data_IF_478799232108
#
_entry.id   IF_478799232108
#
_cell.length_a   1.000
_cell.length_b   1.000
_cell.length_c   1.000
_cell.angle_alpha   90.00
_cell.angle_beta   90.00
_cell.angle_gamma   90.00
#
_symmetry.space_group_name_H-M   'P 1'
#
loop_
_entity.id
_entity.type
_entity.pdbx_description
1 polymer ?
#
# COMPACT_ATOMS: atom_id res chain seq x y z
N UNK A 1 -4.22 0.04 11.55
CA UNK A 1 -3.17 -0.11 12.68
C UNK A 1 -2.62 -0.94 11.93
N UNK A 2 -0.83 -0.96 11.89
CA UNK A 2 -0.20 -1.37 11.09
C UNK A 2 0.35 -2.49 11.03
N UNK A 3 0.07 -3.97 9.58
CA UNK A 3 0.05 -4.82 9.72
C UNK A 3 1.51 -5.50 9.61
N UNK A 4 1.83 -6.32 10.20
CA UNK A 4 3.38 -7.10 9.70
C UNK A 4 3.17 -7.80 8.42
N UNK A 5 4.49 -7.22 7.80
CA UNK A 5 5.04 -7.61 6.73
C UNK A 5 6.52 -8.70 6.41
N UNK A 6 6.35 -9.44 6.82
CA UNK A 6 7.23 -10.77 6.45
C UNK A 6 8.69 -10.09 5.25
N UNK A 7 8.17 -9.58 3.86
CA UNK A 7 9.12 -9.54 3.12
C UNK A 7 9.73 -7.71 3.12
N UNK A 8 8.92 -7.08 3.53
CA UNK A 8 9.63 -5.75 3.92
C UNK A 8 10.64 -6.21 5.23
N UNK A 9 10.25 -6.75 6.22
CA UNK A 9 11.46 -7.18 6.74
C UNK A 9 12.72 -7.87 6.88
N UNK A 10 12.37 -8.34 5.83
CA UNK A 10 13.32 -8.55 5.09
C UNK A 10 14.32 -7.87 4.12
N UNK A 11 14.03 -6.78 4.08
CA UNK A 11 14.38 -6.11 3.41
C UNK A 11 15.31 -4.69 4.32
N UNK A 12 14.21 -4.78 5.43
CA UNK A 12 14.48 -3.64 6.63
C UNK A 12 16.10 -4.92 7.41
N UNK A 13 16.31 -5.73 7.25
CA UNK A 13 17.28 -6.57 7.90
C UNK A 13 18.34 -6.48 6.83
N UNK A 14 18.42 -6.47 5.87
CA UNK A 14 19.14 -6.37 4.88
C UNK A 14 19.60 -5.01 4.81
N UNK A 15 18.68 -3.87 4.74
CA UNK A 15 19.32 -2.07 4.94
C UNK A 15 20.25 -2.16 6.67
N UNK A 16 19.71 -2.71 6.89
CA UNK A 16 20.23 -2.95 8.86
C UNK A 16 21.82 -2.68 8.78
N UNK A 17 22.16 -3.82 7.86
CA UNK A 17 23.66 -5.06 8.08
C UNK A 17 24.19 -3.47 6.85
N UNK A 18 23.61 -3.04 5.93
CA UNK A 18 24.22 -2.30 4.76
C UNK A 18 24.47 -1.05 5.66
N UNK A 19 23.68 -0.23 6.47
CA UNK A 19 24.37 0.76 7.63
C UNK A 19 25.54 0.84 8.25
N UNK A 20 25.45 -0.60 8.62
CA UNK A 20 26.85 -0.86 9.48
C UNK A 20 28.22 -0.85 8.72
N UNK A 21 28.22 -1.37 7.37
CA UNK A 21 28.91 -1.30 6.66
C UNK A 21 29.55 0.23 5.57
N UNK A 22 28.36 0.64 4.98
CA UNK A 22 28.18 1.92 4.26
C UNK A 22 28.16 3.39 5.29
N UNK A 23 27.54 3.04 6.47
CA UNK A 23 27.10 4.22 7.11
C UNK A 23 25.75 4.59 7.29
N UNK A 24 25.47 5.40 8.40
CA UNK A 24 23.85 6.02 8.49
C UNK A 24 23.08 6.53 7.52
N UNK A 25 22.57 6.18 6.45
CA UNK A 25 22.26 7.17 5.58
C UNK A 25 20.46 6.05 5.11
N UNK A 26 19.71 7.67 5.02
CA UNK A 26 18.65 6.97 4.24
C UNK A 26 18.96 5.79 2.89
N UNK A 27 19.80 6.53 2.08
CA UNK A 27 20.08 6.22 0.77
C UNK A 27 21.23 5.13 1.33
N UNK A 28 21.48 3.95 -0.06
CA UNK A 28 22.40 3.40 0.33
C UNK A 28 23.97 3.98 -0.98
N UNK A 29 25.28 3.45 -1.11
CA UNK A 29 26.45 4.70 -2.12
C UNK A 29 25.55 4.15 -3.30
N UNK A 30 24.45 3.49 -3.81
CA UNK A 30 23.57 3.40 -5.07
C UNK A 30 23.10 4.31 -5.35
N UNK A 31 22.61 5.03 -4.28
CA UNK A 31 21.70 6.67 -4.27
C UNK A 31 20.21 6.13 -3.94
N UNK A 32 20.00 4.62 -3.85
CA UNK A 32 18.75 3.87 -3.49
C UNK A 32 18.49 3.80 -2.39
N UNK A 33 16.97 5.06 -2.24
CA UNK A 33 16.28 4.62 -1.13
C UNK A 33 14.95 3.54 -0.64
N UNK A 34 14.36 3.64 0.50
CA UNK A 34 13.63 2.35 0.87
C UNK A 34 12.14 2.28 -0.49
N UNK A 35 11.97 3.12 -1.48
CA UNK A 35 10.61 2.62 -1.77
C UNK A 35 11.79 1.90 -3.15
N UNK A 36 12.55 2.44 -3.71
CA UNK A 36 13.79 1.51 -4.04
C UNK A 36 13.91 0.11 -4.17
N UNK A 37 13.72 0.29 -2.90
CA UNK A 37 14.67 -1.18 -2.14
C UNK A 37 13.10 -1.79 -2.07
N UNK A 38 11.91 -1.44 -2.08
CA UNK A 38 10.91 -2.39 -2.30
C UNK A 38 10.31 -2.94 -3.27
N UNK A 39 10.64 -1.00 -4.27
CA UNK A 39 10.84 -1.80 -6.02
C UNK A 39 11.30 -3.12 -6.77
N UNK A 40 12.64 -2.96 -6.26
CA UNK A 40 13.40 -4.15 -6.33
C UNK A 40 13.15 -5.50 -6.00
N UNK A 41 12.58 -5.30 -5.36
CA UNK A 41 12.02 -6.66 -4.45
C UNK A 41 10.74 -6.99 -4.76
N UNK A 42 10.05 -6.20 -5.66
CA UNK A 42 8.57 -6.97 -6.58
C UNK A 42 7.62 -6.41 -5.12
N UNK A 43 7.43 -5.29 -4.34
CA UNK A 43 6.69 -5.09 -3.68
C UNK A 43 6.18 -3.45 -4.20
N UNK A 44 5.30 -3.81 -4.74
CA UNK A 44 3.89 -2.67 -5.00
C UNK A 44 3.72 -1.82 -3.69
N UNK A 45 4.06 -0.41 -3.61
CA UNK A 45 3.42 0.40 -2.34
C UNK A 45 2.41 1.59 -3.46
N UNK A 46 1.70 2.03 -2.51
CA UNK A 46 1.00 3.30 -2.42
C UNK A 46 1.94 4.57 -2.13
N UNK A 47 2.46 4.49 -1.35
CA UNK A 47 3.51 4.96 -0.54
C UNK A 47 4.13 4.45 0.27
N UNK A 48 5.53 5.08 0.89
CA UNK A 48 7.01 3.87 1.53
C UNK A 48 7.40 5.17 2.42
N UNK A 49 7.59 4.77 3.39
CA UNK A 49 8.78 5.73 4.25
C UNK A 49 9.35 4.86 5.13
N UNK A 50 10.41 5.38 5.94
CA UNK A 50 11.72 4.76 6.58
C UNK A 50 12.17 5.40 8.52
N UNK A 51 12.02 4.53 8.79
CA UNK A 51 12.90 5.24 10.37
C UNK A 51 13.84 4.02 10.50
N UNK A 52 14.87 4.89 10.66
CA UNK A 52 16.41 4.46 10.79
C UNK A 52 16.77 5.10 12.80
N UNK A 53 16.98 3.93 13.48
CA UNK A 53 18.03 4.01 14.94
C UNK A 53 19.29 3.73 15.00
N UNK A 54 20.18 4.37 15.25
CA UNK A 54 21.83 3.87 15.69
C UNK A 54 21.87 4.08 17.11
N UNK A 55 21.99 2.96 17.95
CA UNK A 55 22.57 2.80 19.16
C UNK A 55 23.97 2.32 19.28
N UNK A 56 24.84 3.25 19.81
CA UNK A 56 25.85 2.78 20.45
C UNK A 56 26.43 2.53 21.99
N UNK A 57 27.57 2.05 22.26
CA UNK A 57 27.61 1.73 23.30
C UNK A 57 27.24 0.96 24.23
N UNK A 58 26.28 -0.53 23.36
CA UNK A 58 25.30 -0.83 23.73
C UNK A 58 25.80 -2.09 25.20
N UNK A 59 25.43 -2.62 26.17
CA UNK A 59 25.98 -3.23 27.13
C UNK A 59 24.51 -4.60 27.09
N UNK A 60 24.94 -5.31 28.21
CA UNK A 60 23.46 -6.11 28.15
C UNK A 60 22.34 -5.78 28.61
N UNK A 61 22.40 -4.93 29.32
CA UNK A 61 20.85 -4.21 30.13
C UNK A 61 20.16 -3.24 28.63
N UNK A 62 20.81 -2.96 27.89
CA UNK A 62 19.53 -2.13 26.77
C UNK A 62 18.78 -3.07 26.12
N UNK A 63 17.68 -2.49 26.28
CA UNK A 63 16.31 -3.23 25.54
C UNK A 63 16.75 -2.08 24.14
N UNK A 64 16.86 -2.90 23.23
CA UNK A 64 17.25 -2.69 21.98
C UNK A 64 15.78 -1.91 21.07
N UNK A 65 14.44 -2.74 21.21
CA UNK A 65 13.48 -2.68 20.56
C UNK A 65 12.75 -1.37 21.40
N UNK A 66 12.69 -0.74 22.50
CA UNK A 66 12.18 -0.15 23.51
C UNK A 66 13.53 1.67 23.19
N UNK A 67 14.39 1.47 23.27
CA UNK A 67 14.64 2.20 23.07
C UNK A 67 15.26 3.18 21.42
N UNK A 68 15.12 1.69 20.50
CA UNK A 68 14.44 2.20 19.29
C UNK A 68 13.18 3.28 18.51
N UNK A 69 12.10 2.13 19.38
CA UNK A 69 10.63 2.95 19.43
C UNK A 69 10.85 4.24 19.79
N UNK A 70 11.26 4.00 21.23
CA UNK A 70 11.02 5.41 22.20
C UNK A 70 11.96 6.58 21.45
N UNK A 71 13.06 6.46 20.88
CA UNK A 71 13.55 7.26 20.02
C UNK A 71 12.69 8.04 18.56
N UNK A 72 12.57 6.85 17.92
CA UNK A 72 11.45 7.14 16.98
C UNK A 72 10.30 8.01 17.44
N UNK A 73 9.62 8.08 18.59
CA UNK A 73 8.02 8.18 19.14
C UNK A 73 8.73 9.53 19.59
N UNK A 74 10.11 10.31 19.74
CA UNK A 74 10.61 11.51 20.48
C UNK A 74 10.85 12.61 19.21
N UNK A 75 10.87 11.59 17.71
CA UNK A 75 11.17 12.96 16.69
C UNK A 75 10.09 13.07 16.29
N UNK A 76 9.82 14.28 15.63
CA UNK A 76 8.38 14.19 15.23
C UNK A 76 8.42 13.71 13.68
N UNK A 77 9.61 13.88 12.72
CA UNK A 77 9.68 13.38 11.61
C UNK A 77 9.64 11.44 11.22
N UNK A 78 9.86 11.01 12.29
CA UNK A 78 9.88 9.61 12.73
C UNK A 78 8.37 9.21 13.22
N UNK A 79 8.08 9.72 14.30
CA UNK A 79 6.80 9.32 14.63
C UNK A 79 5.46 9.70 13.80
N UNK A 80 5.95 10.50 13.00
CA UNK A 80 4.91 10.28 11.81
C UNK A 80 4.16 9.06 11.16
N UNK A 81 5.15 8.31 10.38
CA UNK A 81 4.76 6.87 9.38
C UNK A 81 4.13 6.01 10.44
N UNK A 82 4.58 6.53 12.01
CA UNK A 82 3.75 5.75 13.26
C UNK A 82 2.58 5.47 13.60
N UNK A 83 2.52 6.85 14.19
CA UNK A 83 1.20 7.72 14.44
C UNK A 83 0.55 9.07 13.82
N UNK A 84 0.92 9.85 13.32
CA UNK A 84 0.58 11.07 12.87
C UNK A 84 -0.29 10.80 11.64
N UNK A 85 -0.29 9.66 10.78
CA UNK A 85 -0.15 9.30 9.69
C UNK A 85 -1.28 8.22 9.23
N UNK A 86 -2.37 8.20 10.32
CA UNK A 86 -3.80 7.34 10.26
C UNK A 86 -3.63 6.97 8.64
N UNK A 87 -4.47 5.79 8.52
CA UNK A 87 -4.79 4.93 6.99
C UNK A 87 -3.67 5.35 5.71
N UNK A 88 -2.45 5.83 5.87
CA UNK A 88 -1.40 5.80 4.77
C UNK A 88 -0.45 4.73 4.58
N UNK A 89 -0.33 4.05 5.83
CA UNK A 89 0.56 2.92 6.00
C UNK A 89 -0.28 1.85 6.50
N UNK A 90 -0.14 0.90 5.65
CA UNK A 90 -0.94 -0.51 6.14
C UNK A 90 -0.53 -1.57 6.79
N UNK A 91 1.18 -1.40 6.45
CA UNK A 91 2.07 -2.30 6.22
C UNK A 91 3.68 -2.05 7.06
N UNK A 92 3.93 -2.40 7.62
CA UNK A 92 5.78 -2.44 8.19
C UNK A 92 6.44 -3.44 8.09
N UNK A 93 7.53 -3.33 8.42
CA UNK A 93 8.57 -4.61 8.59
C UNK A 93 9.84 -3.81 9.17
N UNK A 94 10.44 -4.56 10.17
CA UNK A 94 11.45 -3.89 11.24
C UNK A 94 12.70 -5.11 10.66
N UNK A 95 13.95 -4.22 10.74
CA UNK A 95 14.92 -5.14 10.66
C UNK A 95 16.28 -4.28 11.87
N UNK A 96 16.52 -5.45 12.33
CA UNK A 96 17.87 -5.38 13.48
C UNK A 96 19.40 -6.09 12.75
N UNK A 97 20.22 -5.27 12.42
CA UNK A 97 21.24 -5.55 12.63
C UNK A 97 22.86 -5.03 14.13
N UNK A 98 23.23 -6.33 14.24
CA UNK A 98 23.93 -5.61 15.89
C UNK A 98 25.74 -6.35 15.48
N UNK A 99 26.40 -4.99 15.47
CA UNK A 99 28.37 -5.20 15.38
C UNK A 99 28.43 -4.64 16.78
N UNK A 100 29.44 -5.82 17.33
CA UNK A 100 29.92 -4.99 18.48
C UNK A 100 29.30 -4.50 19.65
N UNK A 101 29.42 -3.32 19.94
CA UNK A 101 28.18 -2.27 20.73
C UNK A 101 27.43 -1.49 20.07
N UNK A 102 27.01 -1.76 18.59
CA UNK A 102 26.52 -0.81 17.96
C UNK A 102 25.51 -1.94 17.46
N UNK A 103 24.32 -1.51 17.14
CA UNK A 103 22.81 -1.96 16.49
C UNK A 103 22.08 -0.94 15.61
N UNK A 104 21.90 -1.33 14.61
CA UNK A 104 21.27 -0.75 13.40
C UNK A 104 20.06 -0.58 13.46
N UNK A 105 18.83 -0.22 13.85
CA UNK A 105 17.34 -0.65 13.40
C UNK A 105 17.10 0.29 12.20
N UNK A 106 16.20 -0.24 11.67
CA UNK A 106 15.69 0.02 10.22
C UNK A 106 13.74 -0.69 10.57
N UNK A 107 13.11 0.50 10.53
CA UNK A 107 11.26 -0.14 10.47
C UNK A 107 11.16 0.65 9.13
N UNK A 108 10.54 -0.05 8.33
CA UNK A 108 9.95 0.49 6.35
C UNK A 108 8.68 0.75 6.59
N UNK A 109 7.82 1.10 6.07
CA UNK A 109 6.48 1.41 6.08
C UNK A 109 6.02 1.08 4.93
N UNK A 110 4.78 0.90 4.51
CA UNK A 110 4.04 0.65 3.27
C UNK A 110 3.05 1.05 3.16
N UNK A 111 1.98 1.58 2.28
CA UNK A 111 0.77 1.76 1.81
C UNK A 111 0.29 0.94 0.77
N UNK A 112 -0.04 -0.64 1.24
CA UNK A 112 -0.83 -1.99 0.31
C UNK A 112 -2.04 -1.75 0.74
N UNK A 113 -2.49 -1.17 1.28
CA UNK A 113 -4.06 -0.75 1.09
C UNK A 113 -4.98 0.76 0.88
N UNK A 114 -5.85 0.59 0.22
CA UNK A 114 -6.55 1.68 -0.08
C UNK A 114 -7.64 1.54 -0.02
N UNK A 115 -8.13 1.97 1.32
CA UNK A 115 -10.09 2.20 1.20
C UNK A 115 -10.69 3.39 0.81
N UNK A 116 -11.51 3.25 0.21
CA UNK A 116 -12.68 4.79 -0.49
C UNK A 116 -14.00 4.29 0.14
N UNK A 117 -14.58 5.61 0.35
CA UNK A 117 -15.56 5.47 0.71
C UNK A 117 -16.34 6.04 -0.46
N UNK A 118 -17.71 6.02 -1.13
CA UNK A 118 -18.24 6.67 -1.81
C UNK A 118 -19.82 6.60 -1.44
N UNK A 119 -20.68 7.75 -2.52
CA UNK A 119 -22.18 7.86 -2.51
C UNK A 119 -22.53 7.76 -3.68
N UNK A 120 -22.74 7.19 -4.71
CA UNK A 120 -23.82 7.14 -5.84
C UNK A 120 -25.22 6.95 -5.75
N UNK A 121 -25.15 8.24 -6.44
CA UNK A 121 -27.08 8.46 -6.99
C UNK A 121 -27.85 7.86 -7.91
N UNK A 122 -28.87 7.30 -7.60
CA UNK A 122 -29.47 7.04 -8.92
C UNK A 122 -29.11 6.88 -10.08
N UNK A 123 -28.57 6.27 -11.09
CA UNK A 123 -28.29 6.09 -12.49
C UNK A 123 -27.16 6.69 -12.60
N UNK A 124 -25.75 7.18 -11.52
CA UNK A 124 -25.03 7.28 -11.61
C UNK A 124 -24.27 6.41 -11.66
N UNK A 125 -22.61 6.85 -12.21
CA UNK A 125 -21.59 5.32 -12.24
C UNK A 125 -20.51 6.19 -12.09
N UNK A 126 -19.24 5.34 -11.25
CA UNK A 126 -17.52 5.91 -10.97
C UNK A 126 -16.64 5.05 -11.67
N UNK A 127 -15.83 5.53 -12.12
CA UNK A 127 -14.39 4.68 -12.01
C UNK A 127 -12.79 4.88 -11.26
N UNK A 128 -13.05 4.12 -10.85
CA UNK A 128 -11.39 3.94 -9.55
C UNK A 128 -10.44 2.43 -10.65
N UNK A 129 -9.12 3.33 -10.48
CA UNK A 129 -7.78 2.69 -11.16
C UNK A 129 -7.80 1.30 -9.91
N UNK A 130 -7.62 -0.23 -9.94
CA UNK A 130 -7.16 -0.73 -9.80
C UNK A 130 -5.71 -0.62 -9.54
N UNK A 131 -5.00 0.05 -10.84
CA UNK A 131 -3.61 -0.23 -11.10
C UNK A 131 -3.69 1.53 -11.80
N UNK A 132 -3.46 2.21 -10.95
CA UNK A 132 -2.91 3.58 -11.79
C UNK A 132 -1.48 3.98 -12.47
N UNK A 133 -2.04 4.16 -13.65
CA UNK A 133 -0.87 4.21 -14.42
C UNK A 133 0.42 5.42 -14.10
N UNK A 134 0.28 6.16 -13.37
CA UNK A 134 0.81 7.35 -12.94
C UNK A 134 2.36 6.36 -11.73
N UNK A 135 2.10 5.37 -11.34
CA UNK A 135 2.78 4.37 -10.46
C UNK A 135 4.10 4.01 -11.16
N UNK A 136 5.05 3.99 -10.73
CA UNK A 136 6.93 4.18 -11.34
C UNK A 136 7.06 2.70 -11.64
N UNK A 137 5.99 1.59 -11.26
CA UNK A 137 6.21 -0.04 -11.09
C UNK A 137 5.89 -0.27 -12.69
N UNK A 138 6.75 -1.38 -13.21
CA UNK A 138 6.60 -2.10 -14.44
C UNK A 138 6.54 -3.63 -14.43
N UNK A 139 5.71 -3.87 -13.16
CA UNK A 139 4.84 -5.36 -13.08
C UNK A 139 3.52 -5.79 -12.56
N UNK A 140 2.72 -6.49 -13.42
CA UNK A 140 1.64 -6.97 -12.49
C UNK A 140 1.57 -7.27 -11.22
N UNK A 141 0.30 -6.30 -10.60
CA UNK A 141 0.10 -6.58 -9.36
C UNK A 141 -0.78 -7.50 -8.53
N UNK A 142 -0.70 -8.71 -7.96
CA UNK A 142 -2.38 -9.13 -7.57
C UNK A 142 -2.88 -8.20 -6.63
N UNK A 143 -4.05 -7.82 -6.83
CA UNK A 143 -4.67 -6.83 -5.76
C UNK A 143 -6.31 -7.79 -5.27
N UNK A 144 -6.58 -7.40 -4.09
CA UNK A 144 -7.99 -8.06 -3.17
C UNK A 144 -8.75 -7.18 -3.35
N UNK A 145 -10.16 -7.45 -4.34
CA UNK A 145 -10.96 -6.30 -4.79
C UNK A 145 -12.35 -6.59 -3.63
N UNK A 146 -12.88 -5.78 -2.46
CA UNK A 146 -13.99 -5.65 -1.82
C UNK A 146 -14.80 -4.69 -1.80
N UNK A 147 -15.63 -5.12 -1.48
CA UNK A 147 -16.92 -4.02 -2.50
C UNK A 147 -18.09 -3.88 -1.62
N UNK A 148 -18.84 -3.35 -0.37
CA UNK A 148 -19.72 -3.56 -0.38
C UNK A 148 -20.33 -2.14 -0.20
N UNK A 149 -21.81 -2.58 -0.32
CA UNK A 149 -22.77 -1.55 -0.48
C UNK A 149 -23.95 -1.63 0.26
N UNK A 150 -24.49 -0.35 0.49
CA UNK A 150 -26.04 -0.08 0.73
C UNK A 150 -27.19 -0.81 0.07
N UNK A 151 -26.87 -0.34 -1.31
CA UNK A 151 -27.66 -0.48 -2.16
C UNK A 151 -27.29 -1.63 -3.50
N UNK A 152 -28.17 -2.25 -4.09
CA UNK A 152 -27.62 -3.05 -5.77
C UNK A 152 -26.82 -2.06 -6.23
N UNK A 153 -25.77 -2.78 -6.60
CA UNK A 153 -25.03 -2.18 -7.86
C UNK A 153 -24.43 -3.06 -8.99
N UNK A 154 -24.17 -2.59 -9.99
CA UNK A 154 -23.04 -3.32 -11.02
C UNK A 154 -21.78 -3.21 -11.08
N UNK A 155 -20.79 -4.10 -11.63
CA UNK A 155 -19.69 -3.81 -11.14
C UNK A 155 -19.00 -4.42 -12.12
N UNK A 156 -18.21 -3.78 -13.29
CA UNK A 156 -17.32 -4.19 -14.14
C UNK A 156 -16.09 -3.85 -14.32
N UNK A 157 -14.89 -4.94 -14.46
CA UNK A 157 -13.53 -4.97 -14.29
C UNK A 157 -13.32 -4.33 -15.54
N UNK A 158 -12.56 -3.02 -15.96
CA UNK A 158 -11.95 -3.16 -17.48
C UNK A 158 -10.60 -2.71 -17.44
N UNK A 159 -10.00 -3.43 -18.65
CA UNK A 159 -8.89 -3.01 -19.05
C UNK A 159 -8.06 -1.55 -18.63
N UNK A 160 -8.40 -1.01 -19.12
CA UNK A 160 -7.81 0.67 -19.00
C UNK A 160 -9.28 1.91 -18.98
N UNK A 161 -8.64 3.10 -18.82
CA UNK A 161 -9.91 4.19 -18.60
C UNK A 161 -10.67 4.23 -20.03
N UNK A 162 -10.29 3.85 -21.27
CA UNK A 162 -10.90 4.11 -22.68
C UNK A 162 -12.37 3.25 -22.73
N UNK A 163 -12.32 2.14 -21.99
CA UNK A 163 -13.78 1.47 -22.05
C UNK A 163 -14.33 1.90 -20.91
N UNK A 164 -14.09 2.73 -19.81
CA UNK A 164 -14.83 3.52 -19.04
C UNK A 164 -15.53 4.69 -20.05
N UNK A 165 -14.57 5.16 -20.61
CA UNK A 165 -15.14 6.40 -21.59
C UNK A 165 -16.11 6.07 -22.89
N UNK A 166 -15.71 4.39 -22.85
CA UNK A 166 -17.01 3.75 -24.57
C UNK A 166 -18.35 3.48 -23.53
N UNK A 167 -17.88 2.66 -22.17
CA UNK A 167 -19.51 2.80 -21.46
C UNK A 167 -20.31 3.54 -21.04
N UNK A 168 -19.80 4.96 -20.89
CA UNK A 168 -20.42 6.10 -20.49
C UNK A 168 -21.14 6.78 -21.85
N UNK A 169 -20.52 6.31 -23.24
CA UNK A 169 -21.17 6.63 -24.45
C UNK A 169 -22.26 5.51 -25.09
N UNK A 170 -22.30 4.40 -24.10
CA UNK A 170 -23.47 3.52 -24.53
C UNK A 170 -22.81 2.85 -26.50
N UNK A 171 -21.17 2.64 -26.52
CA UNK A 171 -20.69 2.45 -26.85
C UNK A 171 -20.04 0.71 -26.10
N UNK A 172 -19.56 -0.09 -27.69
CA UNK A 172 -19.35 -1.58 -27.17
C UNK A 172 -17.89 -1.22 -26.50
N UNK A 173 -17.95 -1.41 -24.93
CA UNK A 173 -17.13 -2.03 -24.00
C UNK A 173 -16.25 -2.97 -23.99
N UNK A 174 -15.18 -3.25 -23.41
CA UNK A 174 -14.65 -4.32 -23.04
C UNK A 174 -14.99 -4.51 -21.52
N UNK A 175 -15.15 -5.54 -20.87
CA UNK A 175 -15.31 -6.22 -19.47
C UNK A 175 -14.33 -7.35 -19.48
N UNK A 176 -14.11 -7.67 -18.18
CA UNK A 176 -12.79 -9.06 -18.08
C UNK A 176 -14.02 -9.70 -17.09
N UNK A 177 -14.34 -9.11 -16.22
CA UNK A 177 -15.44 -8.99 -14.93
C UNK A 177 -16.26 -8.59 -14.75
N UNK A 178 -17.93 -8.95 -14.80
CA UNK A 178 -18.62 -8.88 -14.54
C UNK A 178 -19.87 -9.09 -13.31
N UNK A 179 -20.12 -8.21 -12.62
CA UNK A 179 -21.25 -8.48 -11.26
C UNK A 179 -22.27 -7.75 -11.51
N UNK A 180 -23.61 -8.16 -11.39
CA UNK A 180 -24.78 -7.22 -11.41
C UNK A 180 -25.75 -7.73 -10.21
N UNK A 181 -26.56 -6.60 -10.06
CA UNK A 181 -27.08 -6.52 -9.02
C UNK A 181 -26.67 -7.02 -7.62
N UNK A 182 -25.89 -6.65 -6.97
CA UNK A 182 -24.69 -7.25 -6.40
C UNK A 182 -24.75 -6.20 -4.76
N UNK A 183 -24.60 -6.29 -3.46
CA UNK A 183 -24.29 -5.41 -2.49
C UNK A 183 -23.18 -5.91 -1.56
N UNK A 184 -22.52 -6.98 -1.76
CA UNK A 184 -21.49 -7.15 -1.33
C UNK A 184 -20.53 -7.97 -2.57
N UNK A 185 -19.42 -7.56 -2.87
CA UNK A 185 -18.82 -8.48 -4.08
C UNK A 185 -17.19 -8.35 -3.19
N UNK A 186 -16.47 -9.86 -3.31
CA UNK A 186 -14.79 -10.15 -3.35
C UNK A 186 -14.24 -10.72 -4.35
N UNK A 187 -13.27 -10.49 -4.80
CA UNK A 187 -12.54 -10.98 -5.44
C UNK A 187 -10.81 -10.75 -5.44
N UNK A 188 -9.89 -11.93 -6.48
CA UNK A 188 -8.81 -11.65 -6.16
C UNK A 188 -8.50 -11.53 -7.67
N UNK A 189 -7.88 -10.12 -8.30
CA UNK A 189 -7.27 -10.21 -9.66
C UNK A 189 -5.79 -9.82 -9.84
N UNK A 190 -5.19 -9.93 -10.88
CA UNK A 190 -3.70 -9.84 -11.56
C UNK A 190 -4.12 -8.25 -12.27
N UNK A 191 -4.12 -7.28 -11.61
CA UNK A 191 -4.13 -6.17 -12.00
C UNK A 191 -2.91 -5.58 -13.22
N UNK A 192 -3.24 -5.28 -14.49
CA UNK A 192 -1.98 -4.38 -15.34
C UNK A 192 -2.12 -2.93 -15.43
N UNK A 193 -0.91 -2.66 -15.54
CA UNK A 193 -0.87 -1.02 -15.11
C UNK A 193 -2.20 -0.25 -16.00
N UNK A 194 -2.92 0.40 -15.29
CA UNK A 194 -3.94 1.50 -16.12
C UNK A 194 -5.81 0.89 -16.00
N UNK A 195 -5.78 -0.77 -15.33
CA UNK A 195 -6.85 -1.18 -15.24
C UNK A 195 -8.00 -0.58 -14.16
N UNK A 196 -8.83 -0.79 -14.19
CA UNK A 196 -10.23 -0.43 -12.85
C UNK A 196 -11.20 -0.58 -13.03
N UNK A 197 -11.98 -0.69 -12.41
CA UNK A 197 -13.39 -0.80 -12.41
C UNK A 197 -14.26 0.35 -12.76
N UNK A 198 -15.65 0.20 -12.95
CA UNK A 198 -16.70 0.56 -12.84
C UNK A 198 -17.55 0.43 -12.40
N UNK A 199 -18.10 1.17 -11.31
CA UNK A 199 -19.45 0.85 -10.61
C UNK A 199 -20.78 1.94 -10.66
N UNK A 200 -21.70 1.10 -11.21
CA UNK A 200 -22.94 1.37 -11.76
C UNK A 200 -24.43 1.19 -10.26
N UNK A 201 -24.84 2.30 -10.10
CA UNK A 201 -25.90 2.48 -9.23
C UNK A 201 -27.09 1.31 -9.63
N UNK A 202 -27.67 0.25 -9.70
CA UNK A 202 -28.93 -0.49 -9.70
C UNK A 202 -29.85 -0.29 -9.19
N UNK A 203 -30.28 0.63 -8.15
CA UNK A 203 -31.90 0.52 -7.54
C UNK A 203 -32.15 1.72 -7.89
N UNK A 204 -32.91 2.69 -7.07
CA UNK A 204 -33.69 3.69 -7.12
C UNK A 204 -32.81 4.65 -6.00
N UNK A 205 -32.43 4.57 -5.34
CA UNK A 205 -31.60 4.81 -3.81
C UNK A 205 -30.51 5.08 -4.20
N UNK A 206 -29.83 6.34 -3.73
CA UNK A 206 -28.34 6.15 -3.50
C UNK A 206 -27.44 5.62 -2.87
N UNK A 207 -26.39 4.61 -3.11
CA UNK A 207 -26.02 3.72 -2.69
C UNK A 207 -24.77 4.57 -1.84
N UNK A 208 -24.51 3.93 -0.73
CA UNK A 208 -23.24 4.20 0.31
C UNK A 208 -21.97 2.91 -0.29
N UNK A 209 -21.56 3.25 -0.63
CA UNK A 209 -20.31 2.04 -0.88
C UNK A 209 -18.81 2.30 -0.51
N UNK A 210 -18.46 0.97 0.18
CA UNK A 210 -17.09 0.87 0.95
C UNK A 210 -16.47 0.21 -0.39
N UNK A 211 -15.19 0.60 -0.25
CA UNK A 211 -14.16 -0.52 -1.51
C UNK A 211 -12.85 -0.35 -1.32
N UNK A 212 -12.73 -1.21 -0.54
CA UNK A 212 -10.82 -2.13 -0.24
C UNK A 212 -10.41 -2.39 -0.98
N UNK A 213 -9.19 -2.01 -1.94
CA UNK A 213 -8.59 -2.48 -2.66
C UNK A 213 -6.86 -2.97 -1.72
N UNK A 214 -6.25 -4.42 -1.99
CA UNK A 214 -5.31 -5.13 -0.68
C UNK A 214 -4.28 -5.55 -1.86
N UNK A 215 -3.21 -4.99 -2.28
CA UNK A 215 -1.90 -5.20 -2.65
C UNK A 215 -0.86 -6.22 -2.25
N UNK A 216 -0.52 -7.55 -2.61
CA UNK A 216 0.22 -8.32 -2.49
C UNK A 216 1.38 -9.04 -2.80
#
# INVERSE_FOLDING_TARGET
>A
MLKWNEKIAAIARSYSKTLSIEGFHHKDLEGKDAGDRLRENNIFYTVAAENLYMMEGLNATVNISETAVTGWLHSPAHRSPILDRDELFSDAGVGIYCEKKTCYAVMVFAGLERSQKIELNPGYLTFLYLYDPSFPFDFDVPVSVEIDSTEYVDIFFVPNREQYEKFLQHGNYQSTIEKKGTRSFSTMVVASKGQGIIIQSADDKTAKININLIYS
#
